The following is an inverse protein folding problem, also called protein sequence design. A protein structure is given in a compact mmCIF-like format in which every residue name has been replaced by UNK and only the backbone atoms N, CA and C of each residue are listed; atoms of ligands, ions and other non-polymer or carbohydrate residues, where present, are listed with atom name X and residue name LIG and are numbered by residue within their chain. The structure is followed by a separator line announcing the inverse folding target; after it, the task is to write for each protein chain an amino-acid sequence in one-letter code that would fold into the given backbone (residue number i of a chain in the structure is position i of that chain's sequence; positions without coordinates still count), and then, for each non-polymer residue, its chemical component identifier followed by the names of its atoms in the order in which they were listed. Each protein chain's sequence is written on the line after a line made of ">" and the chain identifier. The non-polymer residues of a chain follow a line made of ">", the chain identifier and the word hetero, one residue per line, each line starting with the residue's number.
data_IF_908043505354
#
_entry.id   IF_908043505354
#
_cell.length_a   1.000
_cell.length_b   1.000
_cell.length_c   1.000
_cell.angle_alpha   90.00
_cell.angle_beta   90.00
_cell.angle_gamma   90.00
#
_symmetry.space_group_name_H-M   'P 1'
#
loop_
_entity.id
_entity.type
_entity.pdbx_description
1 polymer ?
#
# COMPACT_ATOMS: atom_id res chain seq x y z
N UNK A 1 6.23 2.25 18.23
CA UNK A 1 5.87 3.66 17.37
C UNK A 1 6.31 3.83 16.15
N UNK A 2 7.21 4.42 16.45
CA UNK A 2 8.57 5.43 15.73
C UNK A 2 8.84 4.57 14.30
N UNK A 3 9.56 3.11 14.70
CA UNK A 3 9.85 2.12 13.33
C UNK A 3 8.47 1.91 12.36
N UNK A 4 7.26 1.91 12.97
CA UNK A 4 5.81 1.48 12.57
C UNK A 4 5.65 2.77 11.21
N UNK A 5 5.86 4.27 12.03
CA UNK A 5 5.70 5.39 11.76
C UNK A 5 6.39 5.74 10.11
N UNK A 6 8.18 4.83 10.34
CA UNK A 6 8.72 4.99 9.24
C UNK A 6 9.08 4.58 8.35
N UNK A 7 8.71 2.98 8.68
CA UNK A 7 8.32 2.06 7.37
C UNK A 7 7.14 2.36 6.90
N UNK A 8 6.04 2.81 7.48
CA UNK A 8 5.05 3.53 6.59
C UNK A 8 4.97 4.44 5.62
N UNK A 9 6.30 5.55 6.42
CA UNK A 9 6.33 6.81 5.76
C UNK A 9 7.16 6.54 4.08
N UNK A 10 8.31 5.74 4.55
CA UNK A 10 9.20 5.26 3.15
C UNK A 10 8.33 4.71 2.23
N UNK A 11 7.67 3.29 2.84
CA UNK A 11 6.82 2.81 2.10
C UNK A 11 5.74 3.73 1.32
N UNK A 12 5.04 4.52 1.84
CA UNK A 12 4.34 5.81 1.04
C UNK A 12 4.61 6.29 -0.10
N UNK A 13 6.26 7.16 0.55
CA UNK A 13 7.15 7.48 -0.97
C UNK A 13 7.56 7.05 -1.74
N UNK A 14 7.50 5.94 -1.42
CA UNK A 14 7.96 4.91 -2.58
C UNK A 14 7.07 5.09 -3.51
N UNK A 15 5.63 4.68 -2.86
CA UNK A 15 4.25 4.67 -3.99
C UNK A 15 3.89 6.32 -4.68
N UNK A 16 4.17 7.52 -3.41
CA UNK A 16 3.93 8.67 -4.80
C UNK A 16 5.00 8.79 -5.42
N UNK A 17 6.11 8.39 -5.44
CA UNK A 17 7.41 8.58 -6.19
C UNK A 17 6.63 8.18 -8.26
N UNK A 18 6.04 7.39 -8.25
CA UNK A 18 5.23 7.06 -9.63
C UNK A 18 4.56 7.62 -9.89
N UNK A 19 3.59 8.11 -8.81
CA UNK A 19 2.00 8.86 -8.72
C UNK A 19 1.93 9.89 -9.98
N UNK A 20 2.72 10.97 -10.20
CA UNK A 20 2.90 12.05 -10.86
C UNK A 20 3.41 11.39 -12.36
N UNK A 21 4.44 10.84 -12.43
CA UNK A 21 5.04 10.27 -13.93
C UNK A 21 4.11 9.13 -14.64
N UNK A 22 3.54 8.64 -14.24
CA UNK A 22 2.72 7.61 -14.27
C UNK A 22 1.35 7.74 -15.92
N UNK A 23 1.12 8.71 -15.43
CA UNK A 23 -0.15 9.22 -17.05
C UNK A 23 1.16 9.52 -17.75
N UNK A 24 1.89 10.13 -17.65
CA UNK A 24 3.08 10.66 -18.94
C UNK A 24 3.95 8.88 -19.88
N UNK A 25 4.15 8.45 -18.59
CA UNK A 25 4.96 7.14 -19.77
C UNK A 25 3.69 6.18 -19.89
N UNK A 26 2.92 5.99 -19.47
CA UNK A 26 1.45 5.21 -20.10
C UNK A 26 1.20 5.99 -21.72
N UNK A 27 1.67 7.36 -21.63
CA UNK A 27 1.25 8.64 -22.84
C UNK A 27 2.37 8.11 -23.61
N UNK A 28 3.25 7.95 -23.32
CA UNK A 28 4.68 7.46 -24.08
C UNK A 28 4.77 6.71 -24.96
N UNK A 29 3.89 5.43 -24.20
CA UNK A 29 4.03 4.12 -24.94
C UNK A 29 2.42 4.13 -25.67
N UNK A 30 2.28 5.31 -26.34
CA UNK A 30 0.96 5.64 -27.18
C UNK A 30 -0.33 5.54 -26.57
N UNK A 31 -0.50 5.24 -25.04
CA UNK A 31 -1.70 5.29 -24.54
C UNK A 31 -2.74 6.84 -24.48
N UNK A 32 -4.11 6.27 -24.93
CA UNK A 32 -5.49 7.29 -25.19
C UNK A 32 -5.28 8.08 -24.05
N UNK A 33 -6.28 8.86 -23.28
CA UNK A 33 -6.75 8.48 -22.06
C UNK A 33 -7.32 7.69 -21.51
N UNK A 34 -8.06 6.86 -21.85
CA UNK A 34 -8.99 5.99 -21.26
C UNK A 34 -8.10 4.94 -21.08
N UNK A 35 -6.85 4.46 -21.36
CA UNK A 35 -6.04 3.50 -21.19
C UNK A 35 -5.19 4.27 -20.06
N UNK A 36 -4.57 5.60 -20.36
CA UNK A 36 -4.04 6.15 -18.95
C UNK A 36 -5.30 5.68 -17.72
N UNK A 37 -5.88 6.70 -17.99
CA UNK A 37 -7.18 6.26 -16.74
C UNK A 37 -7.50 4.71 -16.23
N UNK A 38 -7.26 3.76 -16.91
CA UNK A 38 -7.74 2.41 -17.06
C UNK A 38 -5.88 1.85 -15.81
N UNK A 39 -5.18 2.79 -16.30
CA UNK A 39 -3.59 2.21 -15.85
C UNK A 39 -3.85 2.34 -13.49
N UNK A 40 -4.46 3.52 -13.67
CA UNK A 40 -4.47 4.18 -12.41
C UNK A 40 -5.76 3.56 -11.98
N UNK A 41 -6.82 3.33 -12.40
CA UNK A 41 -8.24 2.56 -11.67
C UNK A 41 -7.52 1.26 -11.30
N UNK A 42 -6.74 0.61 -12.43
CA UNK A 42 -6.46 -1.11 -12.16
C UNK A 42 -6.02 -0.86 -10.89
N UNK A 43 -5.03 -0.16 -10.17
CA UNK A 43 -4.11 0.13 -9.19
C UNK A 43 -4.97 0.16 -7.97
N UNK A 44 -5.98 0.73 -8.20
CA UNK A 44 -7.30 1.13 -7.05
C UNK A 44 -8.13 -0.28 -6.75
N UNK A 45 -8.65 -1.02 -7.98
CA UNK A 45 -9.00 -2.25 -8.07
C UNK A 45 -8.17 -3.23 -7.04
N UNK A 46 -7.00 -3.20 -7.51
CA UNK A 46 -6.43 -4.22 -7.07
C UNK A 46 -6.36 -3.83 -5.35
N UNK A 47 -5.59 -2.73 -5.03
CA UNK A 47 -6.15 -2.50 -4.11
C UNK A 47 -7.43 -2.72 -2.77
N UNK A 48 -8.09 -2.56 -3.83
CA UNK A 48 -9.94 -2.82 -2.70
C UNK A 48 -10.09 -3.95 -2.78
N UNK A 49 -9.53 -5.08 -3.37
CA UNK A 49 -9.57 -6.10 -2.68
C UNK A 49 -8.51 -6.70 -1.93
N UNK A 50 -6.76 -6.04 -2.14
CA UNK A 50 -5.81 -6.49 -1.61
C UNK A 50 -5.47 -6.28 -0.63
N UNK A 51 -6.27 -4.98 0.53
CA UNK A 51 -6.26 -4.51 1.62
C UNK A 51 -7.09 -4.94 2.54
N UNK A 52 -8.57 -5.80 2.56
CA UNK A 52 -9.11 -6.76 2.84
C UNK A 52 -8.54 -7.97 3.17
N UNK A 53 -7.91 -8.44 1.96
CA UNK A 53 -7.50 -10.09 2.06
C UNK A 53 -6.38 -10.29 2.81
N UNK A 54 -5.30 -8.96 3.17
CA UNK A 54 -4.16 -8.72 3.72
C UNK A 54 -4.33 -8.36 5.12
N UNK A 55 -5.32 -7.74 5.15
CA UNK A 55 -5.98 -7.32 6.54
C UNK A 55 -6.01 -8.34 7.16
N UNK A 56 -6.76 -9.56 6.74
CA UNK A 56 -7.28 -10.58 7.45
C UNK A 56 -6.00 -11.65 7.02
N UNK A 57 -5.23 -11.72 6.00
CA UNK A 57 -4.56 -12.44 6.18
C UNK A 57 -2.89 -12.01 8.08
N UNK A 58 -3.04 -10.71 7.82
CA UNK A 58 -2.38 -10.03 8.78
C UNK A 58 -2.77 -10.53 10.26
N UNK A 59 -4.31 -10.57 10.23
CA UNK A 59 -4.94 -11.19 11.87
C UNK A 59 -4.73 -12.54 12.25
N UNK A 60 -4.36 -13.21 11.16
CA UNK A 60 -3.88 -14.67 11.05
C UNK A 60 -2.31 -15.12 11.13
N UNK A 61 -1.30 -14.49 10.19
CA UNK A 61 -0.64 -14.81 10.37
C UNK A 61 0.82 -14.10 11.15
N UNK A 62 -0.09 -12.81 11.63
CA UNK A 62 1.12 -11.83 12.18
C UNK A 62 1.07 -10.38 11.67
N UNK A 63 1.29 -9.17 11.87
CA UNK A 63 1.45 -8.06 11.04
C UNK A 63 2.38 -7.98 10.45
N UNK A 64 3.76 -8.11 10.89
CA UNK A 64 4.69 -7.80 10.73
C UNK A 64 5.13 -8.98 9.39
N UNK A 65 4.95 -9.71 9.37
CA UNK A 65 5.09 -11.07 8.42
C UNK A 65 4.61 -10.41 7.05
N UNK A 66 2.59 -10.12 7.10
CA UNK A 66 2.51 -9.31 6.20
C UNK A 66 2.71 -8.32 5.72
N UNK A 67 3.59 -6.93 6.65
CA UNK A 67 4.08 -6.25 6.16
C UNK A 67 5.46 -6.35 5.02
N UNK A 68 6.14 -7.08 5.37
CA UNK A 68 7.10 -7.63 4.68
C UNK A 68 6.63 -8.44 3.60
N UNK A 69 5.73 -9.01 2.77
CA UNK A 69 5.27 -9.52 1.81
C UNK A 69 4.37 -8.34 1.58
N UNK A 70 3.85 -7.71 1.89
CA UNK A 70 3.11 -6.36 0.75
C UNK A 70 4.61 -5.31 0.47
N UNK A 71 5.32 -5.24 1.35
CA UNK A 71 6.88 -4.26 0.60
C UNK A 71 7.05 -5.11 -0.24
N UNK A 72 7.62 -6.17 -0.16
CA UNK A 72 8.13 -7.01 -1.39
C UNK A 72 7.43 -6.83 -2.43
N UNK A 73 5.97 -7.56 -2.19
CA UNK A 73 5.53 -7.26 -3.59
C UNK A 73 5.47 -5.86 -4.21
N UNK A 74 5.09 -4.64 -3.73
CA UNK A 74 5.12 -3.69 -4.25
C UNK A 74 7.08 -3.35 -5.34
N UNK A 75 8.00 -3.44 -3.73
CA UNK A 75 8.98 -3.42 -4.79
C UNK A 75 8.94 -3.99 -6.04
N UNK A 76 8.91 -5.96 -6.06
CA UNK A 76 8.75 -6.45 -7.10
C UNK A 76 7.73 -5.67 -8.43
N UNK A 77 6.48 -4.91 -7.73
CA UNK A 77 5.52 -4.31 -8.85
C UNK A 77 6.57 -3.00 -9.50
N UNK A 78 7.60 -2.64 -8.60
CA UNK A 78 7.99 -1.33 -9.25
C UNK A 78 9.03 -1.58 -10.18
N UNK A 79 9.68 -2.90 -9.83
CA UNK A 79 10.99 -3.51 -10.84
C UNK A 79 10.52 -3.72 -12.25
N UNK A 80 9.38 -4.29 -11.98
CA UNK A 80 8.25 -4.96 -13.32
C UNK A 80 8.01 -3.55 -14.00
N UNK A 81 7.34 -2.20 -13.44
CA UNK A 81 7.06 -0.86 -13.85
C UNK A 81 8.59 -0.55 -14.49
N UNK A 82 9.61 -0.60 -14.06
CA UNK A 82 10.86 0.17 -14.75
C UNK A 82 11.07 -0.57 -15.72
N UNK A 83 10.69 -1.71 -15.80
CA UNK A 83 11.31 -2.51 -17.55
C UNK A 83 9.89 -2.67 -18.23
N UNK A 84 8.94 -1.90 -17.68
CA UNK A 84 7.55 -2.09 -18.73
C UNK A 84 7.97 -1.25 -19.90
N UNK A 85 7.63 -2.14 -21.43
CA UNK A 85 7.96 -1.41 -22.61
C UNK A 85 6.49 -1.40 -22.91
N UNK A 86 5.91 -2.09 -22.82
CA UNK A 86 4.16 -2.18 -23.18
C UNK A 86 3.54 -1.72 -22.32
N UNK A 87 1.85 -0.98 -22.53
CA UNK A 87 0.92 -0.73 -21.92
C UNK A 87 0.75 -1.92 -21.31
N UNK A 88 0.74 -3.42 -21.65
CA UNK A 88 -0.04 -4.32 -20.87
C UNK A 88 0.84 -4.81 -19.95
N UNK A 89 2.12 -4.47 -20.18
CA UNK A 89 3.08 -4.94 -18.50
C UNK A 89 3.33 -3.66 -17.91
N UNK A 90 2.69 -2.28 -18.37
CA UNK A 90 2.29 -1.06 -17.30
C UNK A 90 0.94 -1.54 -16.17
N UNK A 91 0.45 -2.14 -17.10
CA UNK A 91 -1.17 -2.25 -16.82
C UNK A 91 -1.01 -3.85 -15.48
N UNK A 92 0.01 -4.30 -15.90
CA UNK A 92 0.10 -5.53 -15.09
C UNK A 92 0.76 -5.42 -13.59
N UNK A 93 1.71 -4.57 -14.13
CA UNK A 93 2.47 -3.78 -12.63
C UNK A 93 1.94 -3.17 -11.78
N UNK A 94 0.96 -2.56 -11.98
CA UNK A 94 -0.14 -1.59 -11.43
C UNK A 94 -0.98 -2.34 -10.55
N UNK A 95 -1.76 -3.46 -11.38
CA UNK A 95 -2.57 -4.45 -10.84
C UNK A 95 -1.87 -4.86 -9.57
N UNK A 96 -0.99 -5.66 -10.51
CA UNK A 96 0.21 -6.08 -8.68
C UNK A 96 0.46 -5.08 -8.12
N UNK A 97 0.65 -4.19 -7.93
CA UNK A 97 0.89 -3.46 -6.71
C UNK A 97 -0.05 -3.28 -5.56
N UNK A 98 -1.30 -2.50 -6.98
CA UNK A 98 -2.59 -2.56 -5.90
C UNK A 98 -3.06 -4.28 -5.05
N UNK A 99 -3.16 -5.04 -5.77
CA UNK A 99 -3.10 -6.47 -4.85
C UNK A 99 -2.24 -6.40 -3.42
N UNK A 100 -0.81 -5.92 -3.71
CA UNK A 100 0.17 -5.96 -2.92
C UNK A 100 -0.23 -4.82 -2.04
N UNK A 101 -1.12 -3.91 -2.09
CA UNK A 101 -1.51 -2.28 -1.27
C UNK A 101 -1.95 -2.68 0.32
N UNK A 102 -1.55 -3.81 0.99
CA UNK A 102 -2.14 -3.96 2.42
C UNK A 102 -1.43 -3.14 3.32
N UNK A 103 -0.47 -2.82 3.35
CA UNK A 103 0.54 -2.04 4.17
C UNK A 103 -0.02 -0.51 4.62
N UNK A 104 -0.80 -0.48 4.31
CA UNK A 104 -1.97 0.91 5.07
C UNK A 104 -2.82 0.76 6.14
N UNK A 105 -3.76 -0.62 5.34
CA UNK A 105 -4.68 -1.27 6.60
C UNK A 105 -3.70 -1.90 7.54
N UNK A 106 -2.98 -2.63 7.36
CA UNK A 106 -2.20 -3.52 8.69
C UNK A 106 -1.14 -2.14 9.16
N UNK A 107 -0.94 -1.13 8.89
CA UNK A 107 -0.50 -0.25 10.02
C UNK A 107 -1.34 0.29 10.78
N UNK A 108 -1.85 0.80 10.58
CA UNK A 108 -2.95 1.17 10.96
C UNK A 108 -3.61 -0.21 12.43
N UNK A 109 -4.06 -1.24 12.09
CA UNK A 109 -4.10 -2.35 12.76
C UNK A 109 -3.28 -2.94 13.37
N UNK A 110 -1.69 -2.90 13.10
CA UNK A 110 -0.42 -2.81 14.00
C UNK A 110 -0.85 -1.68 15.19
N UNK A 111 -1.05 -0.46 14.65
CA UNK A 111 -0.93 0.87 15.86
C UNK A 111 -2.13 0.61 16.82
N UNK A 112 -3.09 -0.14 16.23
CA UNK A 112 -4.31 -0.78 17.47
C UNK A 112 -3.80 -1.58 18.35
N UNK A 113 -2.73 -2.38 17.92
CA UNK A 113 -2.09 -3.56 18.66
C UNK A 113 -1.89 -3.12 19.71
N UNK A 114 -0.72 -1.99 19.53
CA UNK A 114 -0.07 -1.76 20.49
C UNK A 114 0.02 -0.34 21.54
N UNK A 115 -1.40 0.00 21.32
CA UNK A 115 -2.08 1.15 21.22
C UNK A 115 -3.29 0.62 22.47
N UNK A 116 -3.39 1.75 24.00
CA UNK A 116 -4.53 1.44 24.79
C UNK A 116 -5.96 2.93 24.40
N UNK A 117 -6.59 3.06 24.73
CA UNK A 117 -7.69 3.60 24.77
C UNK A 117 -7.43 4.62 24.60
N UNK A 118 -6.65 5.43 25.67
CA UNK A 118 -6.28 7.04 26.20
C UNK A 118 -5.24 7.60 25.13
N UNK A 119 -4.53 6.54 24.29
CA UNK A 119 -3.28 6.64 23.33
C UNK A 119 -3.52 6.79 21.61
N UNK A 120 -5.09 5.31 21.98
CA UNK A 120 -4.93 4.78 20.25
C UNK A 120 -5.65 6.41 19.25
N UNK A 121 -6.03 6.97 19.97
CA UNK A 121 -6.05 8.13 19.08
C UNK A 121 -5.32 8.72 18.26
N UNK A 122 -3.65 9.33 19.02
CA UNK A 122 -2.72 9.50 18.92
C UNK A 122 -1.97 8.98 18.50
N UNK A 123 -1.81 7.30 18.09
CA UNK A 123 -1.35 6.38 17.51
C UNK A 123 -1.81 6.88 16.18
N UNK A 124 -3.29 6.87 16.07
CA UNK A 124 -3.91 6.37 14.17
C UNK A 124 -3.48 7.95 13.29
N UNK A 125 -2.99 9.15 14.38
CA UNK A 125 -2.89 10.08 13.96
C UNK A 125 -1.00 10.41 12.95
N UNK A 126 -0.45 9.59 13.93
CA UNK A 126 0.77 9.26 13.55
C UNK A 126 1.08 8.13 12.22
N UNK A 127 0.05 7.57 12.14
CA UNK A 127 0.05 6.45 11.06
C UNK A 127 -0.52 7.42 9.85
N UNK A 128 -1.41 8.03 10.11
CA UNK A 128 -1.95 9.36 9.20
C UNK A 128 -1.36 10.59 8.77
N UNK A 129 -0.43 10.96 9.93
CA UNK A 129 0.96 11.73 9.47
C UNK A 129 1.57 11.19 8.89
N UNK A 130 1.93 9.96 8.92
CA UNK A 130 3.17 9.36 7.84
C UNK A 130 2.67 8.85 6.08
N UNK A 131 1.78 9.04 6.44
CA UNK A 131 0.32 8.83 4.94
C UNK A 131 0.87 9.98 4.38
N UNK A 132 0.48 11.10 4.83
CA UNK A 132 0.21 12.44 4.50
C UNK A 132 1.97 13.04 4.04
N UNK A 133 3.05 12.57 5.01
CA UNK A 133 4.33 13.30 4.52
C UNK A 133 5.02 12.41 3.31
N UNK A 134 4.25 11.25 3.10
CA UNK A 134 4.90 10.35 2.27
C UNK A 134 4.40 10.52 0.57
N UNK A 135 2.94 10.52 0.81
CA UNK A 135 2.19 11.38 -0.61
C UNK A 135 3.02 12.65 -0.78
N UNK A 136 3.96 13.86 0.21
CA UNK A 136 3.68 14.93 -0.13
C UNK A 136 5.05 15.04 -0.38
N UNK A 137 6.03 13.89 0.13
CA UNK A 137 7.43 13.88 -0.30
C UNK A 137 7.30 12.77 -1.74
N UNK A 138 7.12 11.87 -2.09
CA UNK A 138 7.24 11.34 -2.69
C UNK A 138 6.75 11.34 -4.44
N UNK A 139 5.82 12.04 -4.57
CA UNK A 139 6.02 12.66 -5.92
C UNK A 139 6.92 14.20 -6.22
N UNK A 140 7.03 14.98 -5.14
CA UNK A 140 8.37 15.96 -5.17
C UNK A 140 9.82 15.59 -5.43
N UNK A 141 10.10 14.09 -5.18
CA UNK A 141 11.74 13.42 -5.50
C UNK A 141 11.31 12.62 -6.69
N UNK A 142 10.07 12.03 -7.18
CA UNK A 142 9.45 11.89 -8.14
C UNK A 142 9.57 12.34 -9.28
N UNK A 143 9.24 13.80 -9.51
CA UNK A 143 9.50 15.06 -10.20
C UNK A 143 11.19 15.09 -10.92
N UNK A 144 11.65 15.35 -9.11
CA UNK A 144 12.89 15.74 -9.77
C UNK A 144 13.78 14.54 -10.32
N UNK A 145 13.36 13.23 -10.26
CA UNK A 145 14.18 12.42 -10.22
C UNK A 145 13.82 12.26 -12.16
N UNK A 146 12.87 12.23 -12.38
CA UNK A 146 12.04 12.34 -13.53
C UNK A 146 12.98 13.16 -14.71
N UNK A 147 13.43 14.01 -13.87
CA UNK A 147 14.00 15.72 -15.17
C UNK A 147 12.81 16.57 -15.44
N UNK A 148 13.40 17.43 -15.94
CA UNK A 148 12.32 18.52 -16.00
C UNK A 148 11.64 18.53 -17.56
N UNK A 149 12.08 17.87 -18.68
CA UNK A 149 11.26 17.45 -20.20
C UNK A 149 10.41 16.32 -19.38
N UNK A 150 9.07 15.98 -19.79
CA UNK A 150 8.53 14.76 -19.88
C UNK A 150 9.04 14.01 -20.79
N UNK A 151 9.70 14.39 -22.64
CA UNK A 151 9.86 13.57 -23.58
C UNK A 151 11.14 12.61 -23.18
N UNK A 152 11.72 13.34 -22.07
CA UNK A 152 13.13 12.63 -21.67
C UNK A 152 13.25 12.39 -20.14
N UNK A 153 11.95 12.25 -19.67
CA UNK A 153 11.88 11.63 -18.37
C UNK A 153 12.11 10.07 -18.40
N UNK A 154 12.99 10.33 -16.67
CA UNK A 154 13.81 9.33 -16.80
C UNK A 154 12.92 7.71 -15.84
N UNK A 155 11.71 7.65 -16.37
CA UNK A 155 10.81 6.62 -15.85
C UNK A 155 11.48 5.18 -15.29
N UNK A 156 12.52 4.69 -15.54
CA UNK A 156 13.52 3.68 -15.58
C UNK A 156 13.68 4.12 -14.13
N UNK A 157 14.89 5.48 -13.86
CA UNK A 157 15.55 5.70 -12.45
C UNK A 157 14.20 5.95 -11.65
N UNK A 158 13.29 6.75 -11.76
CA UNK A 158 11.86 7.01 -11.06
C UNK A 158 11.45 5.61 -10.14
N UNK A 159 10.85 4.66 -11.47
CA UNK A 159 10.72 3.45 -10.72
C UNK A 159 11.70 2.70 -9.63
N UNK A 160 13.01 2.69 -10.19
CA UNK A 160 13.70 2.30 -9.22
C UNK A 160 14.25 2.50 -8.12
N UNK A 161 13.85 4.13 -7.72
CA UNK A 161 13.39 4.66 -6.80
C UNK A 161 12.71 4.27 -5.65
N UNK A 162 11.69 3.83 -6.12
CA UNK A 162 10.47 3.71 -5.05
C UNK A 162 10.32 2.13 -4.91
N UNK A 163 11.05 1.47 -6.41
CA UNK A 163 11.41 0.09 -5.15
C UNK A 163 12.37 -0.01 -4.30
N UNK A 164 13.79 0.92 -4.38
CA UNK A 164 14.70 1.22 -3.69
C UNK A 164 14.09 1.70 -1.96
N UNK A 165 13.38 2.56 -2.75
CA UNK A 165 12.86 2.95 -0.84
C UNK A 165 11.46 2.08 -0.38
N UNK A 166 10.93 1.03 -0.79
CA UNK A 166 10.42 0.01 -0.55
C UNK A 166 11.16 -0.99 -0.10
N UNK A 167 12.46 -1.63 -0.69
CA UNK A 167 13.47 -2.21 0.29
C UNK A 167 13.78 -1.92 1.19
N UNK A 168 14.52 -0.43 1.30
CA UNK A 168 14.34 0.17 2.60
C UNK A 168 13.66 0.14 3.58
N UNK A 169 12.17 0.08 3.26
CA UNK A 169 11.03 -0.22 4.42
C UNK A 169 10.77 -1.62 4.40
N UNK A 170 11.80 -2.37 3.78
CA UNK A 170 11.42 -3.43 3.58
C UNK A 170 12.22 -4.18 4.90
N UNK A 171 13.44 -4.22 4.29
CA UNK A 171 14.77 -4.63 5.16
C UNK A 171 14.64 -3.42 6.64
N UNK A 172 14.11 -2.28 7.00
CA UNK A 172 13.74 -1.52 8.26
C UNK A 172 12.84 -2.28 9.06
N UNK A 173 11.76 -2.99 8.47
CA UNK A 173 11.13 -4.08 8.73
C UNK A 173 11.17 -4.96 9.44
N UNK A 174 12.08 -6.21 9.08
CA UNK A 174 12.54 -7.10 9.10
C UNK A 174 13.48 -7.10 10.23
N UNK A 175 14.22 -6.14 10.07
CA UNK A 175 15.25 -5.79 11.70
C UNK A 175 14.55 -5.02 12.62
N UNK A 176 14.07 -3.79 12.57
CA UNK A 176 13.70 -3.08 13.57
C UNK A 176 11.98 -3.52 13.51
N UNK A 177 11.04 -3.88 13.18
CA UNK A 177 10.03 -3.78 13.51
C UNK A 177 9.14 -5.16 14.18
N UNK A 178 9.13 -4.90 15.60
CA UNK A 178 8.65 -6.36 16.72
C UNK A 178 7.39 -6.66 15.76
N UNK A 179 6.86 -8.00 16.20
CA UNK A 179 5.45 -8.15 16.04
C UNK A 179 4.42 -7.77 16.64
N UNK A 180 3.37 -7.12 16.68
CA UNK A 180 2.71 -6.61 17.15
C UNK A 180 1.23 -7.49 18.05
N UNK A 181 1.20 -8.68 16.66
CA UNK A 181 -0.19 -9.61 17.23
C UNK A 181 0.75 -10.87 18.04
N UNK A 182 0.40 -11.16 18.94
CA UNK A 182 0.49 -12.24 19.93
C UNK A 182 -0.27 -13.64 19.06
N UNK A 183 0.76 -14.74 19.28
CA UNK A 183 0.31 -15.83 19.13
C UNK A 183 -1.40 -16.67 19.18
N UNK A 184 -1.98 -16.24 20.35
CA UNK A 184 -2.69 -16.62 20.71
C UNK A 184 -3.92 -15.96 20.40
N UNK A 185 -3.62 -14.28 20.08
CA UNK A 185 -4.47 -13.51 19.69
C UNK A 185 -5.47 -13.80 17.60
N UNK A 186 -4.45 -15.22 16.97
CA UNK A 186 -4.33 -14.88 15.54
C UNK A 186 -5.77 -15.54 15.65
N UNK A 187 -6.18 -15.07 14.31
CA UNK A 187 -7.43 -15.53 13.90
C UNK A 187 -7.33 -16.65 13.16
N UNK A 188 -8.01 -17.83 13.22
CA UNK A 188 -8.37 -18.66 11.79
C UNK A 188 -8.32 -17.94 10.23
N UNK A 189 -7.41 -18.37 9.76
CA UNK A 189 -7.74 -17.59 7.61
C UNK A 189 -8.91 -18.31 7.11
N UNK A 190 -9.69 -19.13 7.95
CA UNK A 190 -11.27 -19.75 7.33
C UNK A 190 -11.90 -19.02 7.25
N UNK A 191 -11.90 -17.79 8.58
CA UNK A 191 -12.60 -16.06 8.07
C UNK A 191 -12.18 -15.37 7.25
N UNK A 192 -11.58 -15.90 5.90
CA UNK A 192 -11.36 -15.12 4.29
C UNK A 192 -12.36 -15.40 3.76
N UNK A 193 -13.11 -16.40 3.77
CA UNK A 193 -13.80 -17.37 2.90
C UNK A 193 -15.53 -16.43 3.32
N UNK A 194 -15.87 -16.27 5.00
CA UNK A 194 -16.64 -15.43 5.30
C UNK A 194 -16.84 -13.73 4.45
N UNK A 195 -16.04 -13.55 4.22
CA UNK A 195 -15.71 -11.67 3.72
C UNK A 195 -17.02 -11.58 2.54
N UNK A 196 -16.82 -12.72 1.62
CA UNK A 196 -18.26 -12.24 0.72
C UNK A 196 -19.47 -13.05 1.23
N UNK A 197 -19.46 -13.83 2.56
CA UNK A 197 -20.81 -14.07 2.70
C UNK A 197 -21.68 -12.97 3.07
N UNK A 198 -22.99 -13.46 2.86
CA UNK A 198 -24.11 -12.04 3.25
C UNK A 198 -24.25 -11.82 4.57
N UNK A 199 -24.12 -12.84 5.36
CA UNK A 199 -24.47 -12.42 6.75
C UNK A 199 -23.68 -11.18 7.62
N UNK A 200 -22.20 -11.23 6.72
CA UNK A 200 -20.96 -10.43 7.35
C UNK A 200 -21.50 -8.35 7.46
N UNK A 201 -22.39 -8.64 6.33
CA UNK A 201 -22.86 -7.09 6.43
C UNK A 201 -24.61 -7.28 7.10
N UNK A 202 -24.79 -8.10 7.48
CA UNK A 202 -26.26 -8.22 8.74
C UNK A 202 -25.88 -8.32 9.95
N UNK A 203 -25.81 -6.94 10.85
CA UNK A 203 -25.51 -7.17 12.00
C UNK A 203 -26.54 -8.19 13.09
N UNK A 204 -26.00 -9.09 13.81
CA UNK A 204 -27.12 -9.61 14.92
C UNK A 204 -27.69 -9.04 15.82
N UNK A 205 -27.33 -7.91 16.13
CA UNK A 205 -27.46 -6.41 16.67
C UNK A 205 -27.50 -5.47 16.55
N UNK A 206 -28.78 -4.84 16.04
CA UNK A 206 -28.97 -2.91 15.82
C UNK A 206 -28.37 -2.93 17.31
N UNK A 207 -27.08 -1.91 17.04
CA UNK A 207 -26.81 -1.17 18.07
C UNK A 207 -27.15 0.46 18.55
N UNK A 208 -27.65 0.71 17.36
CA UNK A 208 -28.93 2.45 17.27
C UNK A 208 -30.29 1.68 17.39
N UNK A 209 -30.87 2.25 18.74
CA UNK A 209 -32.16 2.42 18.24
C UNK A 209 -32.06 3.57 17.60
N UNK A 210 -33.11 3.05 16.29
CA UNK A 210 -33.50 4.20 15.33
C UNK A 210 -34.48 5.10 16.12
N UNK A 211 -33.95 6.57 16.37
CA UNK A 211 -34.94 7.58 16.68
C UNK A 211 -36.00 7.29 15.68
N UNK A 212 -37.17 7.53 16.62
CA UNK A 212 -38.33 7.25 16.19
C UNK A 212 -38.26 9.32 16.27
#
# INVERSE_FOLDING_TARGET
>A
MFIIFIVTFIGIMGFGIILPLLPFYAERLGAGPEIITLTMAVFSLGQFFGAPFWGRVSDSIGRKKVIIISLFGSTMSYILLAFADTLTLVILSRAFAGLMAGNISIAFAYVTDITDEKNRSAGLGRVSAALGLGFMTGPAIGGFLAGSEVESANYVLTAMAGASLNVVALIGTIFFLKESLEPSKRKSLQGLFKIFEANTFYPKKLILPLVA
#
